data_IF_891225917162
#
_entry.id   IF_891225917162
#
_cell.length_a   1.000
_cell.length_b   1.000
_cell.length_c   1.000
_cell.angle_alpha   90.00
_cell.angle_beta   90.00
_cell.angle_gamma   90.00
#
_symmetry.space_group_name_H-M   'P 1'
#
loop_
_entity.id
_entity.type
_entity.pdbx_description
1 polymer ?
#
# COMPACT_ATOMS: atom_id res chain seq x y z
N UNK A 1 -10.74 9.74 13.08
CA UNK A 1 -10.39 10.61 11.73
C UNK A 1 -10.89 9.61 10.52
N UNK A 2 -11.15 10.14 9.64
CA UNK A 2 -10.78 9.85 8.19
C UNK A 2 -9.17 9.78 7.74
N UNK A 3 -8.59 8.73 7.09
CA UNK A 3 -7.82 8.57 6.47
C UNK A 3 -7.31 8.29 4.88
N UNK A 4 -6.90 9.11 4.09
CA UNK A 4 -6.27 8.51 2.52
C UNK A 4 -5.08 7.68 2.81
N UNK A 5 -5.59 6.62 1.80
CA UNK A 5 -4.69 5.80 1.60
C UNK A 5 -3.31 7.04 0.25
N UNK A 6 -2.16 7.12 0.02
CA UNK A 6 -1.20 7.59 -0.09
C UNK A 6 -0.24 6.63 -0.97
N UNK A 7 -0.04 5.79 -0.15
CA UNK A 7 1.19 4.79 -1.09
C UNK A 7 0.89 3.29 -0.89
N UNK A 8 0.88 2.53 -1.32
CA UNK A 8 0.88 1.12 -1.12
C UNK A 8 1.61 0.27 -2.18
N UNK A 9 2.88 -0.30 -1.56
CA UNK A 9 3.96 -1.29 -1.37
C UNK A 9 3.73 -2.77 -1.35
N UNK A 10 4.21 -3.53 -2.21
CA UNK A 10 3.63 -4.50 -2.14
C UNK A 10 5.08 -5.77 -2.35
N UNK A 11 5.56 -6.63 -1.35
CA UNK A 11 6.81 -7.24 -2.34
C UNK A 11 6.17 -9.14 -2.14
N UNK A 12 6.32 -9.63 -3.02
CA UNK A 12 6.03 -11.06 -3.59
C UNK A 12 6.99 -11.55 -3.39
N UNK A 13 6.86 -12.85 -2.96
CA UNK A 13 8.29 -13.90 -2.35
C UNK A 13 7.17 -15.14 -2.49
N UNK A 14 8.87 -16.57 -2.90
CA UNK A 14 8.06 -17.58 -3.00
C UNK A 14 7.15 -18.13 -4.01
N UNK A 15 7.32 -17.27 -5.52
CA UNK A 15 6.50 -17.82 -6.84
C UNK A 15 6.75 -19.31 -6.87
N UNK A 16 5.71 -19.51 -7.37
CA UNK A 16 4.95 -20.87 -7.74
C UNK A 16 5.31 -20.26 -9.41
N UNK A 17 5.40 -22.08 -10.00
CA UNK A 17 5.23 -21.86 -11.64
C UNK A 17 4.11 -20.68 -12.02
N UNK A 18 4.60 -20.43 -13.27
CA UNK A 18 3.33 -19.61 -13.80
C UNK A 18 3.48 -17.62 -12.91
N UNK A 19 4.70 -17.55 -11.79
CA UNK A 19 4.33 -16.22 -11.30
C UNK A 19 3.07 -16.31 -9.95
N UNK A 20 2.69 -17.19 -9.66
CA UNK A 20 2.07 -17.02 -8.57
C UNK A 20 2.79 -16.55 -7.22
N UNK A 21 2.39 -15.70 -6.45
CA UNK A 21 3.19 -15.69 -5.19
C UNK A 21 2.68 -16.93 -3.97
N UNK A 22 2.84 -16.82 -3.51
CA UNK A 22 2.92 -17.92 -1.85
C UNK A 22 2.80 -17.26 -0.35
N UNK A 23 3.84 -15.51 -1.01
CA UNK A 23 3.25 -14.55 0.35
C UNK A 23 3.55 -13.44 -0.38
N UNK A 24 2.66 -12.69 0.04
CA UNK A 24 2.51 -11.37 -0.12
C UNK A 24 2.67 -10.44 1.01
N UNK A 25 3.88 -9.57 1.35
CA UNK A 25 3.88 -8.53 2.09
C UNK A 25 3.12 -7.33 1.92
N UNK A 26 2.22 -6.51 2.61
CA UNK A 26 2.25 -5.23 2.19
C UNK A 26 2.76 -3.85 3.09
N UNK A 27 3.02 -2.91 2.50
CA UNK A 27 2.91 -1.67 3.29
C UNK A 27 1.90 -0.48 2.43
N UNK A 28 1.82 -0.01 3.61
CA UNK A 28 0.59 0.94 3.95
C UNK A 28 0.73 2.10 4.03
N UNK A 29 0.70 3.58 3.37
CA UNK A 29 0.63 4.82 4.24
C UNK A 29 -0.35 5.43 4.18
N UNK A 30 -0.60 6.11 5.02
CA UNK A 30 -1.84 6.63 5.34
C UNK A 30 -1.95 8.12 5.82
N UNK A 31 -2.03 8.99 5.19
CA UNK A 31 -1.89 10.68 6.16
C UNK A 31 -3.74 10.74 6.42
N UNK A 32 -4.03 11.60 7.62
CA UNK A 32 -5.39 12.02 8.18
C UNK A 32 -6.06 13.02 7.01
N UNK A 33 -6.80 12.57 6.81
CA UNK A 33 -7.82 13.30 5.68
C UNK A 33 -7.98 15.08 5.96
N UNK A 34 -8.01 15.94 5.60
CA UNK A 34 -7.78 17.28 6.15
C UNK A 34 -6.27 17.76 5.60
N UNK A 35 -5.27 16.82 6.03
CA UNK A 35 -3.91 17.27 6.03
C UNK A 35 -3.20 17.02 4.88
N UNK A 36 -4.04 15.88 3.84
CA UNK A 36 -3.42 15.75 3.21
C UNK A 36 -3.85 16.95 1.44
N UNK A 37 -4.44 18.06 1.81
CA UNK A 37 -4.90 18.89 1.02
C UNK A 37 -3.77 20.81 1.10
N UNK A 38 -2.63 19.56 0.50
CA UNK A 38 -1.42 20.69 0.49
C UNK A 38 -1.81 22.00 -0.27
N UNK A 39 -2.94 22.07 -0.90
CA UNK A 39 -3.19 23.03 -2.06
C UNK A 39 -3.94 23.97 -2.08
N UNK A 40 -4.51 24.16 -0.53
CA UNK A 40 -5.33 25.53 -0.67
C UNK A 40 -4.16 26.88 -0.01
#
# INVERSE_FOLDING_TARGET
GTWCLTSLEEEQSHLLAGGIPRKQGFSLEFVSYGDDLQNV
#
